data_IF_131415069553
#
_entry.id   IF_131415069553
#
_cell.length_a   1.000
_cell.length_b   1.000
_cell.length_c   1.000
_cell.angle_alpha   90.00
_cell.angle_beta   90.00
_cell.angle_gamma   90.00
#
_symmetry.space_group_name_H-M   'P 1'
#
loop_
_entity.id
_entity.type
_entity.pdbx_description
1 polymer ?
#
# COMPACT_ATOMS: atom_id res chain seq x y z
N UNK A 1 41.61 -26.25 34.08
CA UNK A 1 39.90 -25.96 33.83
C UNK A 1 39.20 -27.86 33.89
N UNK A 2 38.90 -28.02 34.93
CA UNK A 2 38.20 -29.36 34.26
C UNK A 2 36.91 -29.22 34.31
N UNK A 3 35.92 -29.66 32.90
CA UNK A 3 35.39 -29.84 32.54
C UNK A 3 34.52 -30.52 33.32
N UNK A 4 32.77 -30.46 33.82
CA UNK A 4 32.17 -31.00 34.78
C UNK A 4 30.89 -31.50 33.44
N UNK A 5 30.45 -33.11 33.41
CA UNK A 5 29.73 -33.47 32.81
C UNK A 5 28.58 -33.88 33.22
N UNK A 6 27.36 -33.28 33.19
CA UNK A 6 26.27 -34.09 33.97
C UNK A 6 25.08 -34.43 32.63
N UNK A 7 24.52 -35.62 33.38
CA UNK A 7 23.36 -36.46 32.26
C UNK A 7 22.68 -36.33 33.31
N UNK A 8 21.24 -35.05 32.92
CA UNK A 8 20.77 -34.50 33.96
C UNK A 8 19.14 -35.99 34.15
N UNK A 9 19.16 -36.61 32.45
CA UNK A 9 17.91 -37.46 32.27
C UNK A 9 18.43 -38.94 33.08
N UNK A 10 19.93 -39.31 32.82
CA UNK A 10 20.15 -40.21 33.65
C UNK A 10 20.33 -40.17 35.28
N UNK A 11 20.52 -39.15 35.93
CA UNK A 11 20.57 -38.71 37.10
C UNK A 11 18.93 -39.14 37.81
N UNK A 12 18.16 -38.61 36.70
CA UNK A 12 16.29 -38.49 37.45
C UNK A 12 16.09 -40.29 37.30
N UNK A 13 16.69 -40.65 36.04
CA UNK A 13 16.11 -41.95 35.59
C UNK A 13 16.65 -42.96 36.90
N UNK A 14 17.82 -42.65 37.33
CA UNK A 14 18.67 -43.57 38.80
C UNK A 14 18.00 -43.21 40.29
N UNK A 15 17.07 -41.73 40.34
CA UNK A 15 16.53 -41.55 41.08
C UNK A 15 15.13 -42.82 41.65
N UNK A 16 14.36 -42.81 40.14
CA UNK A 16 13.57 -43.19 39.83
C UNK A 16 13.63 -45.37 39.88
N UNK A 17 15.04 -45.63 39.54
CA UNK A 17 15.16 -46.86 39.80
C UNK A 17 15.31 -47.19 41.29
N UNK A 18 16.22 -46.37 42.23
CA UNK A 18 16.31 -46.30 43.69
C UNK A 18 15.23 -46.36 44.25
N UNK A 19 14.24 -45.38 43.99
CA UNK A 19 13.09 -45.47 44.31
C UNK A 19 11.93 -46.77 44.14
N UNK A 20 12.21 -47.23 43.52
CA UNK A 20 11.48 -48.82 42.60
C UNK A 20 12.61 -50.14 44.16
N UNK A 21 13.41 -49.86 44.10
CA UNK A 21 14.01 -50.80 44.86
C UNK A 21 13.92 -50.12 46.05
N UNK A 22 14.30 -49.70 46.77
CA UNK A 22 13.65 -49.54 48.25
C UNK A 22 12.45 -49.55 48.40
N UNK A 23 11.08 -49.72 47.21
CA UNK A 23 9.92 -50.18 47.44
C UNK A 23 9.87 -51.79 47.72
N UNK A 24 10.36 -52.44 46.85
CA UNK A 24 10.86 -53.48 46.73
C UNK A 24 11.64 -53.79 48.16
N UNK A 25 12.14 -53.84 49.00
CA UNK A 25 13.11 -53.57 49.50
C UNK A 25 12.31 -53.85 50.64
N UNK A 26 11.32 -52.27 51.04
CA UNK A 26 10.47 -51.89 52.26
C UNK A 26 9.51 -52.95 52.39
N UNK A 27 9.14 -53.81 50.94
CA UNK A 27 7.94 -54.76 50.74
C UNK A 27 8.18 -55.89 51.99
N UNK A 28 9.44 -56.63 51.00
CA UNK A 28 10.13 -57.51 51.51
C UNK A 28 10.31 -57.58 53.20
N UNK A 29 11.04 -56.55 53.88
CA UNK A 29 10.93 -56.71 55.40
C UNK A 29 9.86 -56.26 55.76
N UNK A 30 8.41 -55.79 55.51
CA UNK A 30 7.18 -55.65 56.14
C UNK A 30 7.07 -57.47 56.48
N UNK A 31 6.85 -58.09 54.79
CA UNK A 31 6.59 -59.24 55.17
C UNK A 31 7.26 -60.10 55.92
N UNK A 32 8.52 -59.94 56.20
CA UNK A 32 9.14 -61.01 56.99
C UNK A 32 9.41 -60.25 58.27
N UNK A 33 8.45 -59.32 58.69
CA UNK A 33 8.40 -58.67 60.17
C UNK A 33 7.62 -59.88 61.32
N UNK A 34 6.32 -60.21 61.01
CA UNK A 34 5.84 -60.88 62.03
C UNK A 34 6.59 -62.07 62.54
N UNK A 35 7.17 -62.99 61.33
CA UNK A 35 7.80 -64.16 61.93
C UNK A 35 9.18 -64.10 62.32
N UNK A 36 9.65 -62.73 62.15
CA UNK A 36 11.00 -62.89 63.01
C UNK A 36 10.86 -61.90 64.24
N UNK A 37 9.79 -61.10 64.55
CA UNK A 37 9.74 -60.82 65.49
C UNK A 37 8.40 -60.98 66.73
N UNK A 38 7.87 -61.78 66.41
CA UNK A 38 7.15 -62.50 67.10
C UNK A 38 7.49 -64.21 66.90
N UNK A 39 8.46 -64.52 67.31
CA UNK A 39 9.17 -66.03 67.65
C UNK A 39 8.16 -66.80 68.60
N UNK A 40 7.85 -68.10 68.21
CA UNK A 40 7.08 -68.63 70.02
C UNK A 40 7.86 -69.68 70.10
N UNK A 41 8.31 -69.53 71.83
CA UNK A 41 8.79 -70.80 72.28
C UNK A 41 8.58 -72.26 71.72
N UNK A 42 9.54 -73.45 71.19
CA UNK A 42 8.92 -74.78 71.00
C UNK A 42 8.94 -75.51 71.84
N UNK A 43 8.53 -74.95 72.99
CA UNK A 43 8.43 -75.78 74.78
C UNK A 43 8.29 -75.35 75.85
N UNK A 44 7.80 -75.60 76.59
CA UNK A 44 6.94 -74.43 77.59
C UNK A 44 8.13 -74.02 78.75
N UNK A 45 9.00 -74.28 78.37
CA UNK A 45 10.51 -74.34 79.26
C UNK A 45 11.20 -72.89 79.34
N UNK A 46 11.66 -72.69 79.66
CA UNK A 46 12.66 -71.12 80.23
C UNK A 46 13.75 -70.83 78.98
N UNK A 47 14.14 -72.00 78.87
CA UNK A 47 15.58 -71.97 78.01
C UNK A 47 14.68 -71.07 76.64
N UNK A 48 13.99 -72.78 75.79
CA UNK A 48 13.30 -72.20 74.90
C UNK A 48 12.38 -71.08 74.99
N UNK A 49 11.90 -70.43 75.82
CA UNK A 49 11.16 -68.74 75.66
C UNK A 49 12.34 -68.13 76.28
N UNK A 50 13.72 -67.89 76.63
CA UNK A 50 14.56 -67.38 76.56
C UNK A 50 15.50 -67.03 75.30
N UNK A 51 15.67 -68.11 74.53
CA UNK A 51 16.34 -67.72 73.01
C UNK A 51 15.10 -67.21 72.13
N UNK A 52 14.03 -67.71 72.12
CA UNK A 52 12.56 -67.07 71.20
C UNK A 52 12.76 -65.31 71.84
N UNK A 53 12.66 -65.15 73.21
CA UNK A 53 12.90 -63.87 73.43
C UNK A 53 14.23 -63.05 72.63
N UNK A 54 15.61 -63.73 72.49
CA UNK A 54 16.58 -63.08 72.18
C UNK A 54 16.09 -63.05 70.88
N UNK A 55 15.74 -63.83 69.81
CA UNK A 55 15.66 -63.78 68.36
C UNK A 55 14.75 -62.69 68.07
N UNK A 56 13.63 -62.58 68.93
CA UNK A 56 12.55 -61.39 68.66
C UNK A 56 13.37 -60.25 68.90
N UNK A 57 13.79 -60.05 70.15
CA UNK A 57 14.58 -58.85 70.10
C UNK A 57 15.19 -58.57 69.33
N UNK A 58 16.33 -59.39 68.50
CA UNK A 58 17.21 -58.92 67.52
C UNK A 58 16.52 -58.62 66.10
N UNK A 59 15.18 -58.83 66.30
CA UNK A 59 14.66 -58.82 64.85
C UNK A 59 14.26 -57.98 64.75
N UNK A 60 13.29 -57.37 65.93
CA UNK A 60 13.38 -55.81 66.18
C UNK A 60 13.82 -54.67 66.03
N UNK A 61 15.47 -54.83 66.67
CA UNK A 61 16.46 -54.41 65.98
C UNK A 61 16.61 -53.62 64.88
N UNK A 62 16.37 -55.05 64.19
CA UNK A 62 16.37 -55.48 62.64
C UNK A 62 15.76 -54.38 61.73
N UNK A 63 14.37 -54.27 62.38
CA UNK A 63 12.96 -53.50 62.05
C UNK A 63 13.47 -51.91 62.13
N UNK A 64 13.70 -51.89 63.14
CA UNK A 64 14.24 -50.45 63.70
C UNK A 64 15.31 -49.58 62.71
N UNK A 65 16.42 -50.51 62.60
CA UNK A 65 17.57 -49.96 61.63
C UNK A 65 16.96 -49.96 60.19
N UNK A 66 16.17 -50.97 59.64
CA UNK A 66 16.02 -51.01 58.60
C UNK A 66 14.92 -49.73 58.00
N UNK A 67 13.77 -49.11 59.10
CA UNK A 67 13.10 -48.28 58.78
C UNK A 67 14.26 -46.93 58.60
N UNK A 68 15.52 -46.39 59.93
CA UNK A 68 15.82 -45.66 59.53
C UNK A 68 16.99 -46.07 58.46
N UNK A 69 17.39 -46.71 57.82
CA UNK A 69 18.11 -46.73 56.08
C UNK A 69 16.75 -46.55 55.13
N UNK A 70 15.71 -46.88 55.43
CA UNK A 70 14.39 -46.41 54.69
C UNK A 70 14.54 -44.90 54.41
N UNK A 71 14.75 -44.35 55.71
CA UNK A 71 14.88 -42.37 56.07
C UNK A 71 15.91 -41.94 54.83
N UNK A 72 16.33 -42.73 54.97
CA UNK A 72 18.06 -42.34 54.78
C UNK A 72 18.08 -42.14 53.13
N UNK A 73 17.81 -43.40 52.66
CA UNK A 73 17.73 -43.72 51.12
C UNK A 73 16.64 -42.45 50.75
N UNK A 74 15.27 -42.33 51.22
CA UNK A 74 14.09 -41.55 50.76
C UNK A 74 15.05 -39.94 50.70
N UNK A 75 16.13 -39.61 51.83
CA UNK A 75 16.16 -38.27 51.75
C UNK A 75 17.77 -38.53 50.43
N UNK A 76 18.08 -39.32 50.05
CA UNK A 76 19.73 -39.73 49.16
C UNK A 76 18.89 -39.62 47.96
N UNK A 77 17.53 -39.99 47.33
CA UNK A 77 16.69 -40.62 46.27
C UNK A 77 16.42 -38.84 45.90
N UNK A 78 15.75 -38.29 46.69
CA UNK A 78 15.58 -36.96 46.80
C UNK A 78 16.35 -35.94 46.43
N UNK A 79 17.65 -35.97 47.09
CA UNK A 79 18.56 -35.43 47.05
C UNK A 79 18.90 -35.41 45.30
N UNK A 80 19.37 -36.91 45.33
CA UNK A 80 19.72 -37.30 43.52
C UNK A 80 18.95 -36.55 42.88
N UNK A 81 17.60 -36.74 42.72
CA UNK A 81 16.54 -35.79 41.65
C UNK A 81 16.45 -34.54 42.14
N UNK A 82 16.73 -33.97 43.10
CA UNK A 82 17.55 -32.42 42.98
C UNK A 82 18.58 -32.05 42.12
N UNK A 83 19.27 -32.77 42.22
CA UNK A 83 20.73 -32.71 41.80
C UNK A 83 20.50 -32.73 40.63
N UNK A 84 19.92 -33.88 39.48
CA UNK A 84 19.15 -33.34 37.72
C UNK A 84 18.66 -32.17 37.75
N UNK A 85 17.66 -31.51 38.60
CA UNK A 85 17.04 -30.56 38.26
C UNK A 85 17.91 -29.40 38.59
N UNK A 86 19.09 -29.04 39.36
CA UNK A 86 19.65 -27.87 39.42
C UNK A 86 20.56 -27.80 38.15
N UNK A 87 21.37 -28.95 37.88
CA UNK A 87 21.60 -28.95 36.51
C UNK A 87 21.42 -28.68 35.45
N UNK A 88 20.26 -28.97 35.44
CA UNK A 88 19.43 -29.39 33.89
C UNK A 88 19.13 -27.58 33.98
N UNK A 89 18.91 -26.76 35.01
CA UNK A 89 18.49 -25.34 35.12
C UNK A 89 19.27 -24.59 35.24
N UNK A 90 20.63 -24.99 35.18
CA UNK A 90 22.15 -24.35 35.15
C UNK A 90 22.56 -24.56 33.29
N UNK A 91 22.31 -25.10 33.03
CA UNK A 91 22.61 -25.70 31.53
C UNK A 91 21.37 -24.64 30.57
N UNK A 92 20.34 -24.25 31.16
CA UNK A 92 18.88 -24.05 30.64
C UNK A 92 19.48 -22.49 30.64
N UNK A 93 20.38 -21.73 31.82
CA UNK A 93 20.74 -20.53 32.22
C UNK A 93 21.40 -20.18 31.24
N UNK A 94 22.72 -20.59 31.25
CA UNK A 94 23.59 -20.95 30.33
C UNK A 94 23.53 -20.99 28.70
N UNK A 95 22.79 -21.52 28.16
CA UNK A 95 22.22 -21.54 27.00
C UNK A 95 21.35 -19.85 26.73
N UNK A 96 20.63 -19.85 27.46
CA UNK A 96 19.90 -18.61 27.60
C UNK A 96 20.77 -16.99 27.47
N UNK A 97 21.29 -17.11 28.10
CA UNK A 97 22.80 -16.19 28.09
C UNK A 97 23.52 -16.30 27.11
N UNK A 98 23.76 -17.05 26.45
CA UNK A 98 24.94 -17.64 25.07
C UNK A 98 23.61 -16.91 23.98
N UNK A 99 22.69 -17.05 23.84
CA UNK A 99 21.43 -16.64 23.16
C UNK A 99 21.31 -15.43 22.97
N UNK A 100 21.51 -14.48 24.18
CA UNK A 100 21.55 -13.27 24.02
C UNK A 100 22.40 -12.22 24.18
N UNK A 101 23.73 -13.03 24.25
CA UNK A 101 24.80 -12.36 24.02
C UNK A 101 25.33 -12.03 22.18
N UNK A 102 24.84 -13.31 21.34
CA UNK A 102 24.73 -13.56 20.58
C UNK A 102 23.88 -12.24 19.74
N UNK A 103 22.64 -12.08 20.40
CA UNK A 103 21.54 -10.89 19.64
C UNK A 103 22.26 -9.84 20.27
N UNK A 104 22.77 -9.23 21.03
CA UNK A 104 23.86 -8.42 21.63
C UNK A 104 24.82 -8.24 20.91
N UNK A 105 25.63 -8.73 20.27
CA UNK A 105 26.65 -9.07 19.72
C UNK A 105 26.25 -8.77 17.79
N UNK A 106 25.31 -9.49 17.60
CA UNK A 106 24.57 -8.69 16.03
C UNK A 106 24.08 -7.22 16.23
N UNK A 107 23.81 -6.95 17.68
CA UNK A 107 23.26 -5.51 17.47
C UNK A 107 24.40 -4.37 17.78
N UNK A 108 25.18 -4.83 17.97
CA UNK A 108 26.69 -4.07 18.16
C UNK A 108 27.13 -4.11 17.22
N UNK A 109 27.42 -4.67 16.22
CA UNK A 109 28.25 -5.03 14.64
C UNK A 109 27.25 -4.08 13.76
N UNK A 110 26.07 -4.42 13.92
CA UNK A 110 24.91 -3.50 13.33
C UNK A 110 25.13 -2.19 13.17
N UNK A 111 24.94 -1.87 14.77
CA UNK A 111 25.67 -0.50 14.65
C UNK A 111 26.66 0.50 14.48
N UNK A 112 27.51 -0.49 14.35
CA UNK A 112 28.86 -0.15 13.99
C UNK A 112 28.78 -0.26 12.69
N UNK A 113 27.81 -1.12 11.92
CA UNK A 113 28.06 -0.92 10.25
C UNK A 113 27.31 0.39 10.30
N UNK A 114 26.45 0.73 11.02
CA UNK A 114 25.36 1.74 10.47
C UNK A 114 26.13 3.18 11.15
N UNK A 115 26.40 3.58 12.09
CA UNK A 115 27.27 4.54 12.73
C UNK A 115 27.66 5.27 11.73
N UNK A 116 28.45 5.21 10.59
CA UNK A 116 29.17 6.18 9.67
C UNK A 116 28.02 6.88 8.88
N UNK A 117 26.83 6.32 8.70
CA UNK A 117 26.31 6.40 7.29
C UNK A 117 24.71 7.11 8.49
N UNK A 118 24.12 7.44 9.55
CA UNK A 118 23.41 7.43 10.50
C UNK A 118 23.81 8.95 10.83
N UNK A 119 25.41 8.46 10.99
CA UNK A 119 25.95 10.32 11.22
C UNK A 119 26.26 11.41 10.26
N UNK A 120 26.48 10.26 8.75
CA UNK A 120 26.66 11.59 7.36
C UNK A 120 25.14 11.42 6.92
N UNK A 121 23.93 10.73 6.69
CA UNK A 121 22.99 10.68 6.06
C UNK A 121 21.63 10.42 6.46
N UNK A 122 21.75 10.70 8.17
CA UNK A 122 20.87 10.42 8.77
C UNK A 122 20.23 9.10 8.70
N UNK A 123 20.66 8.13 8.32
CA UNK A 123 19.99 6.56 7.81
C UNK A 123 21.09 5.82 7.61
N UNK A 124 20.26 4.11 8.08
CA UNK A 124 21.14 3.39 8.65
C UNK A 124 21.83 2.73 6.77
N UNK A 125 23.18 2.26 6.85
CA UNK A 125 23.47 1.64 6.03
C UNK A 125 22.82 -0.14 5.48
N UNK A 126 22.33 -0.31 6.28
CA UNK A 126 21.49 -1.73 7.14
C UNK A 126 20.65 -1.78 8.02
N UNK A 127 19.51 -2.08 7.23
CA UNK A 127 18.16 -2.49 8.39
C UNK A 127 16.86 -1.90 8.33
N UNK A 128 15.81 -2.09 8.75
CA UNK A 128 14.64 -1.77 8.46
C UNK A 128 14.45 -0.29 8.82
N UNK A 129 13.65 0.19 8.21
CA UNK A 129 12.95 1.48 9.10
C UNK A 129 11.83 1.41 9.89
N UNK A 130 12.21 2.27 11.24
CA UNK A 130 11.01 2.54 12.40
C UNK A 130 9.82 2.60 11.64
N UNK A 131 8.71 1.58 12.12
CA UNK A 131 7.22 2.31 11.66
C UNK A 131 6.78 3.28 12.61
N UNK A 132 5.74 4.05 11.52
CA UNK A 132 5.56 5.02 12.08
C UNK A 132 4.50 4.93 13.25
N UNK A 133 4.31 6.01 14.70
CA UNK A 133 3.90 6.11 15.53
C UNK A 133 2.60 6.80 15.41
N UNK A 134 1.49 6.61 16.67
CA UNK A 134 0.67 8.37 16.70
C UNK A 134 1.61 9.87 16.84
N UNK A 135 2.47 10.11 17.33
CA UNK A 135 3.45 11.13 17.21
C UNK A 135 3.65 11.61 15.94
N UNK A 136 4.30 10.53 15.26
CA UNK A 136 4.95 10.57 14.03
C UNK A 136 4.31 9.67 12.92
N UNK A 137 3.32 10.11 12.51
CA UNK A 137 2.67 9.12 11.76
C UNK A 137 3.54 8.32 10.81
N UNK A 138 4.27 8.96 9.45
CA UNK A 138 4.75 8.63 8.59
C UNK A 138 6.24 7.32 9.26
N UNK A 139 5.96 6.32 8.67
CA UNK A 139 7.10 5.53 8.33
C UNK A 139 8.60 5.77 8.03
N UNK A 140 9.43 5.17 8.64
CA UNK A 140 10.83 6.03 8.65
C UNK A 140 10.95 5.12 7.00
N UNK A 141 12.37 5.67 6.20
CA UNK A 141 13.35 4.84 5.04
C UNK A 141 13.68 3.90 6.16
N UNK A 142 14.03 2.62 5.08
CA UNK A 142 15.09 1.30 5.06
C UNK A 142 16.56 1.87 5.00
N UNK A 143 17.30 0.93 5.39
CA UNK A 143 18.76 1.37 5.17
C UNK A 143 18.97 1.19 3.72
N UNK A 144 19.94 1.98 3.68
CA UNK A 144 20.35 2.52 2.24
C UNK A 144 20.51 1.44 0.89
N UNK A 145 21.13 0.07 1.84
CA UNK A 145 21.79 -1.06 0.78
C UNK A 145 20.73 -2.17 1.08
N UNK A 146 20.74 -2.37 2.19
CA UNK A 146 19.61 -3.27 2.81
C UNK A 146 18.34 -2.89 3.91
N UNK A 147 16.77 -3.00 3.64
CA UNK A 147 16.23 -2.65 4.38
C UNK A 147 14.92 -2.39 4.30
N UNK A 148 13.63 -3.18 4.48
CA UNK A 148 12.05 -2.66 4.44
C UNK A 148 12.00 -1.63 4.95
N UNK A 149 11.40 -0.35 3.96
CA UNK A 149 10.58 0.73 5.06
C UNK A 149 9.73 0.13 5.76
N UNK A 150 9.96 1.02 7.36
CA UNK A 150 8.43 0.87 7.75
C UNK A 150 7.46 1.07 7.96
N UNK A 151 6.35 0.99 8.46
CA UNK A 151 4.80 0.63 8.09
C UNK A 151 4.51 1.71 8.63
N UNK A 152 3.14 2.94 7.85
CA UNK A 152 2.59 3.90 8.29
C UNK A 152 1.99 3.72 9.56
N UNK A 153 1.46 4.72 10.56
CA UNK A 153 0.65 4.54 11.71
C UNK A 153 -0.96 4.57 11.09
N UNK A 154 -1.27 3.54 11.41
CA UNK A 154 -2.71 3.74 10.93
C UNK A 154 -4.00 4.72 11.98
N UNK A 155 -3.92 5.79 11.59
CA UNK A 155 -5.22 6.72 12.75
C UNK A 155 -6.38 6.13 13.15
N UNK A 156 -6.90 6.60 14.53
CA UNK A 156 -7.90 5.94 14.97
C UNK A 156 -9.06 7.00 15.07
N UNK A 157 -8.41 8.50 15.24
CA UNK A 157 -9.43 9.50 15.07
C UNK A 157 -10.03 9.96 13.89
N UNK A 158 -11.43 9.88 13.79
CA UNK A 158 -11.99 10.32 12.49
C UNK A 158 -11.46 11.84 11.68
N UNK A 159 -11.25 11.51 10.65
CA UNK A 159 -10.97 12.95 9.85
C UNK A 159 -9.37 12.76 9.75
N UNK A 160 -8.62 12.02 10.77
CA UNK A 160 -6.94 11.75 10.95
C UNK A 160 -6.81 11.02 9.77
N UNK A 161 -6.17 11.15 8.53
CA UNK A 161 -4.83 10.44 7.93
C UNK A 161 -4.51 9.63 8.26
N UNK A 162 -4.44 8.67 7.37
CA UNK A 162 -3.18 7.04 8.06
C UNK A 162 -1.84 8.20 7.52
N UNK A 163 -0.90 7.26 8.24
CA UNK A 163 0.54 7.76 7.80
C UNK A 163 1.17 7.45 6.88
N UNK A 164 1.95 7.88 6.03
CA UNK A 164 2.64 7.13 5.07
C UNK A 164 4.08 5.94 5.24
N UNK A 165 3.67 5.05 4.45
CA UNK A 165 5.10 4.08 4.64
C UNK A 165 6.22 4.33 4.06
N UNK A 166 6.88 4.05 4.83
CA UNK A 166 8.94 4.82 4.34
C UNK A 166 9.13 3.91 3.33
N UNK A 167 10.07 4.10 2.48
CA UNK A 167 10.70 3.93 1.55
C UNK A 167 11.85 2.63 1.43
N UNK A 168 12.06 1.57 1.32
CA UNK A 168 13.54 0.49 1.23
C UNK A 168 15.05 1.62 0.46
N UNK A 169 16.02 1.05 0.55
CA UNK A 169 17.09 1.31 0.05
C UNK A 169 17.23 0.78 -1.04
N UNK A 170 18.49 0.10 -1.67
CA UNK A 170 18.45 -0.59 -3.04
C UNK A 170 18.61 -1.57 -3.30
N UNK A 171 17.95 -2.71 -1.47
CA UNK A 171 17.43 -3.66 -1.99
C UNK A 171 16.31 -4.10 -0.37
N UNK A 172 15.21 -4.45 -0.78
CA UNK A 172 14.04 -4.02 0.72
C UNK A 172 12.86 -3.75 0.02
N UNK A 173 11.35 -4.25 0.83
CA UNK A 173 9.84 -3.94 0.11
C UNK A 173 9.97 -2.37 0.88
N UNK A 174 8.68 -1.84 0.24
CA UNK A 174 8.87 -0.17 0.71
C UNK A 174 7.37 -0.72 1.97
N UNK A 175 7.48 0.13 3.07
CA UNK A 175 6.64 0.02 3.85
C UNK A 175 4.94 0.60 3.29
N UNK A 176 4.00 -0.62 4.14
CA UNK A 176 2.30 -0.66 4.09
C UNK A 176 2.18 1.25 4.67
N UNK A 177 1.44 1.73 4.01
CA UNK A 177 0.43 2.87 4.51
C UNK A 177 -0.34 2.21 5.75
N UNK A 178 -0.49 3.48 6.34
CA UNK A 178 -1.16 3.33 7.34
C UNK A 178 -2.53 3.61 6.85
N UNK A 179 -3.83 3.08 7.65
CA UNK A 179 -5.63 3.44 7.29
C UNK A 179 -5.36 4.68 7.85
N UNK A 180 -6.66 5.33 7.08
CA UNK A 180 -7.32 6.61 7.99
C UNK A 180 -8.11 6.26 9.05
N UNK A 181 -8.09 7.22 9.99
CA UNK A 181 -9.79 7.06 10.60
C UNK A 181 -10.88 7.22 10.29
N UNK A 182 -11.74 7.38 10.86
CA UNK A 182 -13.50 7.34 10.10
C UNK A 182 -13.54 8.89 9.10
N UNK A 183 -14.31 8.24 7.99
CA UNK A 183 -13.69 9.67 7.36
C UNK A 183 -12.69 10.68 6.23
N UNK A 184 -11.96 9.40 6.79
CA UNK A 184 -10.43 9.70 6.50
C UNK A 184 -9.42 8.90 5.42
N UNK A 185 -8.35 9.89 4.68
CA UNK A 185 -7.64 8.84 3.63
C UNK A 185 -6.46 8.17 4.54
N UNK A 186 -5.97 6.96 3.64
CA UNK A 186 -5.47 6.34 4.16
C UNK A 186 -3.92 6.70 3.86
N UNK A 187 -2.43 6.12 4.11
CA UNK A 187 -1.52 6.84 3.76
C UNK A 187 -1.12 6.05 2.66
N UNK A 188 -0.11 7.17 2.33
CA UNK A 188 0.82 5.82 0.96
C UNK A 188 1.13 4.82 1.07
N UNK A 189 1.24 3.94 0.53
CA UNK A 189 2.32 2.79 -0.01
C UNK A 189 3.69 3.70 -0.05
N UNK A 190 5.03 2.84 1.16
CA UNK A 190 6.34 3.42 0.63
C UNK A 190 6.85 2.41 -0.92
N UNK A 191 7.90 2.98 -1.30
CA UNK A 191 8.43 2.44 -2.02
C UNK A 191 9.65 0.70 -2.35
N UNK A 192 9.65 0.46 -2.82
CA UNK A 192 10.33 -0.96 -2.63
C UNK A 192 11.52 -0.75 -3.65
N UNK A 193 13.01 -1.34 -3.29
CA UNK A 193 14.78 -1.07 -3.29
C UNK A 193 14.80 -0.93 -4.71
N UNK A 194 15.53 0.05 -4.82
CA UNK A 194 15.62 0.39 -6.34
C UNK A 194 16.65 -0.86 -7.48
N UNK A 195 17.07 -1.58 -6.45
CA UNK A 195 17.59 -2.65 -7.22
C UNK A 195 16.70 -3.93 -7.17
N UNK A 196 15.96 -3.98 -6.10
CA UNK A 196 14.84 -5.39 -5.84
C UNK A 196 14.06 -5.05 -4.61
N UNK A 197 13.25 -5.25 -4.80
CA UNK A 197 11.88 -5.17 -3.81
C UNK A 197 10.68 -4.59 -4.17
N UNK A 198 9.27 -5.09 -3.96
CA UNK A 198 8.50 -4.77 -3.98
C UNK A 198 7.46 -3.55 -3.38
N UNK A 199 6.78 -2.46 -4.02
CA UNK A 199 5.85 -1.42 -3.53
C UNK A 199 5.39 -1.81 -2.42
N UNK A 200 5.38 -1.31 -1.18
CA UNK A 200 4.12 -1.25 -0.37
C UNK A 200 2.66 -0.84 -0.32
N UNK A 201 1.48 -1.71 -0.13
CA UNK A 201 0.71 -1.17 -0.15
C UNK A 201 -0.04 0.44 0.44
N UNK A 202 -0.78 0.70 -0.43
CA UNK A 202 -1.69 1.80 0.03
C UNK A 202 -2.00 1.56 1.84
N UNK A 203 -2.27 2.16 2.23
CA UNK A 203 -3.45 2.22 3.42
C UNK A 203 -4.97 2.37 3.34
N UNK A 204 -5.63 1.73 3.94
CA UNK A 204 -7.17 1.71 3.55
C UNK A 204 -7.39 3.21 3.68
N UNK A 205 -8.46 3.65 2.77
CA UNK A 205 -9.09 4.86 2.92
C UNK A 205 -10.61 4.52 2.82
N UNK A 206 -11.29 5.37 3.97
CA UNK A 206 -12.30 5.53 4.23
C UNK A 206 -13.61 6.75 3.42
N UNK A 207 -12.52 7.55 2.95
CA UNK A 207 -13.41 8.37 1.78
C UNK A 207 -14.66 7.66 0.95
N UNK A 208 -15.53 8.40 0.80
CA UNK A 208 -16.86 8.30 -0.12
C UNK A 208 -16.15 8.96 -1.51
N UNK A 209 -15.34 10.48 -0.74
CA UNK A 209 -15.05 11.51 -2.07
C UNK A 209 -14.34 12.04 -1.37
N UNK A 210 -13.55 13.07 -2.72
CA UNK A 210 -12.38 13.94 -2.38
C UNK A 210 -12.32 15.17 -3.03
N UNK A 211 -12.00 16.10 -2.57
CA UNK A 211 -11.54 16.92 -3.78
C UNK A 211 -10.48 17.67 -4.18
N UNK A 212 -9.78 18.14 -4.83
CA UNK A 212 -8.50 19.12 -4.86
C UNK A 212 -8.86 20.72 -5.84
N UNK A 213 -8.03 21.26 -5.69
CA UNK A 213 -8.39 22.72 -6.65
C UNK A 213 -8.14 22.64 -7.85
N UNK A 214 -8.51 23.07 -8.44
CA UNK A 214 -8.25 23.01 -10.11
C UNK A 214 -7.92 24.59 -10.16
N UNK A 215 -6.86 24.86 -10.96
CA UNK A 215 -6.70 26.01 -11.28
C UNK A 215 -6.68 26.28 -13.08
N UNK A 216 -6.98 27.43 -13.52
CA UNK A 216 -7.13 27.32 -15.42
C UNK A 216 -6.41 28.47 -15.47
N UNK A 217 -5.74 28.20 -16.62
CA UNK A 217 -4.38 28.33 -17.65
C UNK A 217 -4.83 28.69 -18.96
N UNK A 218 -5.77 29.78 -18.73
CA UNK A 218 -6.43 30.28 -20.67
C UNK A 218 -7.82 29.58 -20.54
N UNK A 219 -7.84 28.39 -21.04
CA UNK A 219 -9.26 27.41 -21.49
C UNK A 219 -8.89 26.73 -20.62
N UNK A 220 -7.77 25.45 -20.18
CA UNK A 220 -7.09 25.05 -19.94
C UNK A 220 -7.24 24.24 -18.14
N UNK A 221 -7.79 23.64 -17.27
CA UNK A 221 -8.23 23.60 -16.18
C UNK A 221 -6.57 22.55 -16.11
N UNK A 222 -5.61 23.10 -14.50
CA UNK A 222 -5.14 22.46 -14.30
C UNK A 222 -4.88 21.62 -13.29
N UNK A 223 -4.47 20.31 -12.32
CA UNK A 223 -4.47 20.04 -11.45
C UNK A 223 -3.00 19.90 -10.70
N UNK A 224 -2.35 20.09 -9.68
CA UNK A 224 -1.60 19.62 -8.76
C UNK A 224 -1.33 18.18 -8.22
N UNK A 225 0.07 17.70 -9.34
CA UNK A 225 0.19 16.13 -9.40
C UNK A 225 1.04 15.70 -8.34
N UNK A 226 1.63 14.95 -7.78
CA UNK A 226 2.75 14.08 -7.18
C UNK A 226 3.02 12.93 -7.45
N UNK A 227 3.93 12.64 -8.46
CA UNK A 227 4.67 11.26 -8.75
C UNK A 227 5.37 10.85 -7.88
N UNK A 228 5.09 9.87 -7.00
CA UNK A 228 6.17 9.08 -6.23
C UNK A 228 6.65 9.82 -4.96
N UNK A 229 6.08 10.94 -4.68
CA UNK A 229 6.67 11.86 -3.83
C UNK A 229 7.40 13.23 -4.50
N UNK A 230 7.75 12.95 -5.19
CA UNK A 230 8.14 14.19 -6.29
C UNK A 230 7.42 15.03 -5.76
N UNK A 231 7.78 16.28 -6.43
CA UNK A 231 7.11 17.51 -6.12
C UNK A 231 6.16 17.82 -6.64
N UNK A 232 5.21 18.84 -6.38
CA UNK A 232 3.82 18.97 -7.05
C UNK A 232 4.01 19.48 -8.64
N UNK A 233 2.71 18.98 -9.65
CA UNK A 233 3.46 19.24 -10.64
C UNK A 233 1.93 19.76 -11.58
N UNK A 234 1.58 20.60 -12.12
CA UNK A 234 0.41 21.61 -12.59
C UNK A 234 0.39 20.80 -13.81
N UNK A 235 -0.56 19.33 -13.71
CA UNK A 235 -1.06 18.53 -15.73
C UNK A 235 -2.53 18.89 -15.79
N UNK A 236 -2.86 19.27 -17.32
CA UNK A 236 -3.84 19.42 -17.70
C UNK A 236 -4.57 18.71 -17.88
N UNK A 237 -6.15 18.91 -17.23
CA UNK A 237 -6.74 17.78 -17.18
C UNK A 237 -7.74 17.59 -18.54
N UNK A 238 -7.25 16.37 -18.79
CA UNK A 238 -7.66 15.71 -20.40
C UNK A 238 -8.68 14.87 -20.39
N UNK A 239 -9.90 15.47 -20.57
CA UNK A 239 -10.92 14.28 -20.93
C UNK A 239 -10.73 13.66 -22.39
N UNK A 240 -10.54 14.01 -23.15
CA UNK A 240 -9.94 13.49 -24.48
C UNK A 240 -8.92 12.51 -24.85
N UNK A 241 -8.26 11.92 -23.54
CA UNK A 241 -7.12 11.32 -23.33
C UNK A 241 -6.87 10.21 -22.25
N UNK A 242 -6.62 9.13 -22.36
CA UNK A 242 -5.91 8.43 -21.58
C UNK A 242 -4.52 8.13 -20.51
N UNK A 243 -4.42 8.42 -19.08
CA UNK A 243 -3.56 8.02 -18.77
C UNK A 243 -2.87 9.30 -18.24
N UNK A 244 -1.22 9.24 -17.63
CA UNK A 244 -0.67 10.43 -17.06
C UNK A 244 0.50 10.60 -18.02
N UNK A 245 0.61 11.85 -18.49
CA UNK A 245 1.78 11.82 -18.95
C UNK A 245 2.38 13.30 -18.85
N UNK A 246 3.78 13.22 -18.24
CA UNK A 246 4.92 14.05 -17.57
C UNK A 246 6.16 13.66 -17.71
N UNK A 247 6.47 15.47 -17.54
CA UNK A 247 8.13 15.22 -18.04
C UNK A 247 9.17 14.80 -17.07
N UNK A 248 10.16 14.21 -17.34
CA UNK A 248 11.21 13.87 -16.63
C UNK A 248 11.81 14.96 -15.85
N UNK A 249 12.16 15.91 -16.23
CA UNK A 249 13.19 16.93 -15.77
C UNK A 249 11.94 17.65 -14.41
N UNK A 250 10.80 17.20 -15.02
CA UNK A 250 9.83 17.96 -12.97
C UNK A 250 9.59 16.99 -11.88
N UNK A 251 9.81 15.85 -12.60
CA UNK A 251 9.57 14.58 -11.50
C UNK A 251 10.78 13.66 -11.45
N UNK A 252 11.71 13.78 -12.06
CA UNK A 252 13.62 13.31 -12.10
C UNK A 252 13.24 11.56 -12.14
N UNK A 253 14.36 10.85 -12.37
CA UNK A 253 13.85 9.61 -12.86
C UNK A 253 14.38 8.20 -11.48
N UNK A 254 15.59 9.52 -11.21
CA UNK A 254 16.34 8.55 -9.79
C UNK A 254 15.28 7.65 -9.31
N UNK A 255 13.92 8.19 -8.67
CA UNK A 255 13.37 7.87 -7.88
C UNK A 255 11.93 7.14 -8.55
N UNK A 256 12.40 6.86 -9.85
CA UNK A 256 10.96 5.81 -10.73
C UNK A 256 11.32 4.09 -10.49
N UNK A 257 12.75 3.74 -10.22
CA UNK A 257 12.50 2.31 -10.42
C UNK A 257 13.33 2.38 -11.81
N UNK A 258 13.21 0.90 -12.46
CA UNK A 258 13.45 0.71 -13.85
C UNK A 258 11.95 1.06 -14.18
N UNK A 259 12.07 1.48 -15.61
CA UNK A 259 11.09 1.49 -16.83
C UNK A 259 10.36 0.07 -17.21
N UNK A 260 9.20 -0.15 -17.61
CA UNK A 260 8.79 -1.32 -17.78
C UNK A 260 7.95 -1.40 -19.15
N UNK A 261 8.16 -0.10 -19.86
CA UNK A 261 7.84 -0.22 -21.15
C UNK A 261 8.64 1.18 -21.93
N UNK A 262 9.14 1.26 -22.75
CA UNK A 262 9.11 2.15 -24.40
C UNK A 262 7.77 2.53 -25.03
N UNK A 263 7.49 3.86 -25.18
CA UNK A 263 6.50 3.78 -25.83
C UNK A 263 5.95 4.76 -26.46
N UNK A 264 5.39 5.63 -27.51
CA UNK A 264 4.77 6.45 -28.07
C UNK A 264 3.58 6.76 -28.03
N UNK A 265 3.12 8.51 -28.01
CA UNK A 265 1.57 9.15 -28.26
C UNK A 265 1.96 10.42 -28.63
N UNK A 266 0.99 10.48 -29.46
CA UNK A 266 0.65 11.79 -29.67
C UNK A 266 -0.71 12.52 -29.28
N UNK A 267 -0.03 14.16 -28.67
CA UNK A 267 -1.53 14.60 -28.32
C UNK A 267 -1.85 16.05 -29.28
N UNK A 268 -3.43 16.34 -29.37
CA UNK A 268 -3.69 17.25 -29.72
C UNK A 268 -3.13 17.88 -31.69
N UNK A 269 -3.07 19.19 -31.95
CA UNK A 269 -2.38 19.40 -33.44
C UNK A 269 -0.84 19.24 -33.75
N UNK A 270 -0.43 18.21 -33.12
CA UNK A 270 0.79 17.52 -33.71
C UNK A 270 2.30 17.76 -32.87
N UNK A 271 2.13 17.77 -31.70
CA UNK A 271 3.24 17.41 -30.74
C UNK A 271 3.28 15.70 -30.18
N UNK A 272 4.67 15.38 -30.43
CA UNK A 272 4.76 13.53 -30.25
C UNK A 272 5.74 13.38 -29.11
N UNK A 273 5.42 12.19 -28.34
CA UNK A 273 6.09 12.52 -27.03
C UNK A 273 6.83 10.68 -26.83
N UNK A 274 8.02 10.59 -26.98
CA UNK A 274 8.45 9.56 -26.48
C UNK A 274 8.69 9.32 -24.72
N UNK A 275 7.86 7.97 -24.36
CA UNK A 275 7.92 8.32 -23.10
C UNK A 275 8.40 6.40 -22.43
N UNK A 276 8.90 6.67 -21.03
CA UNK A 276 9.07 5.32 -20.66
C UNK A 276 8.14 5.37 -19.63
N UNK A 277 6.86 3.94 -19.10
CA UNK A 277 5.70 3.73 -18.48
C UNK A 277 7.08 3.11 -17.26
N UNK A 278 6.84 3.62 -16.01
CA UNK A 278 7.14 3.77 -14.55
C UNK A 278 5.70 3.07 -13.63
N UNK A 279 6.18 2.39 -12.24
CA UNK A 279 5.29 2.11 -11.52
C UNK A 279 5.42 2.62 -10.47
N UNK A 280 3.97 3.73 -10.66
CA UNK A 280 4.33 4.85 -9.21
C UNK A 280 3.25 4.88 -8.53
N UNK A 281 3.05 5.44 -7.12
CA UNK A 281 1.89 6.08 -6.12
C UNK A 281 2.08 7.49 -6.90
N UNK A 282 0.43 7.99 -7.27
CA UNK A 282 0.48 9.61 -7.25
C UNK A 282 -0.48 9.57 -6.82
N UNK A 283 -0.08 11.33 -6.24
CA UNK A 283 -0.66 11.41 -5.05
C UNK A 283 -1.23 13.10 -5.51
N UNK A 284 -2.57 13.45 -5.72
CA UNK A 284 -3.28 14.47 -6.26
C UNK A 284 -3.78 15.46 -4.81
N UNK A 285 -3.27 15.02 -4.02
CA UNK A 285 -3.11 15.88 -2.35
C UNK A 285 -4.42 15.33 -1.48
N UNK A 286 -4.81 16.26 -0.23
CA UNK A 286 -5.78 15.31 0.63
C UNK A 286 -6.22 13.77 0.81
N UNK A 287 -4.88 13.60 0.75
CA UNK A 287 -4.70 12.22 0.75
C UNK A 287 -5.43 11.34 -0.13
N UNK A 288 -5.75 11.97 -1.68
CA UNK A 288 -5.89 10.69 -3.09
C UNK A 288 -4.75 10.56 -3.51
N UNK A 289 -3.98 9.63 -3.20
CA UNK A 289 -3.24 8.60 -3.31
C UNK A 289 -3.71 7.42 -3.94
N UNK A 290 -3.39 6.72 -4.87
CA UNK A 290 -3.23 5.42 -5.57
C UNK A 290 -2.74 4.77 -5.18
N UNK A 291 -2.77 3.08 -5.32
CA UNK A 291 -1.85 2.21 -5.34
C UNK A 291 -0.94 2.73 -6.59
N UNK A 292 0.45 1.92 -6.49
CA UNK A 292 1.22 2.21 -7.47
C UNK A 292 0.79 1.81 -9.07
N UNK A 293 0.93 2.40 -9.66
CA UNK A 293 0.04 2.77 -11.45
C UNK A 293 0.86 2.73 -12.09
N UNK A 294 0.78 2.35 -13.57
CA UNK A 294 1.36 2.98 -14.91
C UNK A 294 1.43 4.55 -14.97
N UNK A 295 2.40 5.12 -14.59
CA UNK A 295 2.97 7.17 -15.16
C UNK A 295 4.28 6.52 -16.14
N UNK A 296 3.23 7.41 -17.41
CA UNK A 296 4.18 7.49 -18.69
C UNK A 296 5.17 9.15 -18.39
N UNK A 297 6.60 8.49 -18.13
CA UNK A 297 7.48 9.31 -18.34
C UNK A 297 7.90 10.03 -19.61
N UNK A 298 7.39 11.08 -20.03
CA UNK A 298 8.30 11.89 -21.47
C UNK A 298 9.70 11.98 -21.40
N UNK A 299 10.50 11.63 -21.97
CA UNK A 299 11.63 11.77 -22.07
C UNK A 299 12.25 12.75 -23.61
N UNK A 300 11.54 12.74 -24.35
CA UNK A 300 11.60 13.24 -25.51
C UNK A 300 10.53 13.94 -26.39
N UNK A 301 10.24 15.13 -26.71
CA UNK A 301 9.18 15.63 -27.20
C UNK A 301 9.33 15.87 -28.85
N UNK A 302 8.66 16.10 -29.86
CA UNK A 302 8.91 16.43 -30.92
C UNK A 302 7.70 17.17 -31.62
N UNK A 303 7.76 17.95 -33.05
CA UNK A 303 6.44 18.32 -33.70
C UNK A 303 6.60 17.32 -34.69
N UNK A 304 5.65 17.34 -35.20
CA UNK A 304 4.78 16.46 -35.90
C UNK A 304 4.13 17.37 -36.93
N UNK A 305 3.82 18.83 -37.16
CA UNK A 305 3.35 19.66 -37.74
C UNK A 305 3.82 20.68 -37.10
N UNK A 306 3.73 21.92 -38.16
CA UNK A 306 4.02 23.53 -38.03
C UNK A 306 3.31 23.76 -36.35
N UNK A 307 2.10 23.42 -36.68
CA UNK A 307 1.55 24.16 -35.56
C UNK A 307 1.53 23.26 -33.94
N UNK A 308 2.56 21.93 -33.72
CA UNK A 308 3.10 21.27 -32.83
C UNK A 308 4.98 22.12 -32.47
N UNK A 309 5.24 22.65 -33.92
CA UNK A 309 6.74 23.45 -33.79
C UNK A 309 6.18 24.77 -32.89
N UNK A 310 5.49 25.55 -33.16
CA UNK A 310 4.75 26.58 -33.01
C UNK A 310 4.50 26.74 -30.93
N UNK A 311 3.96 25.39 -30.61
CA UNK A 311 3.38 24.90 -29.15
C UNK A 311 4.88 24.50 -28.52
N UNK A 312 5.65 23.78 -29.17
CA UNK A 312 6.72 23.60 -28.65
C UNK A 312 7.60 24.84 -28.42
N UNK A 313 7.87 25.94 -29.19
CA UNK A 313 8.51 27.16 -29.26
C UNK A 313 7.87 27.89 -28.27
N UNK A 314 6.69 28.04 -27.58
CA UNK A 314 6.10 28.80 -26.88
C UNK A 314 5.96 27.77 -25.47
N UNK A 315 6.11 26.78 -25.17
CA UNK A 315 6.31 25.67 -23.68
C UNK A 315 4.98 25.54 -23.87
N UNK A 316 3.89 25.32 -24.67
CA UNK A 316 2.48 25.14 -24.41
C UNK A 316 2.68 23.08 -25.17
N UNK A 317 3.22 22.45 -25.27
CA UNK A 317 3.04 21.38 -25.59
C UNK A 317 2.39 20.24 -24.92
N UNK A 318 2.15 20.60 -23.33
CA UNK A 318 1.15 20.14 -22.80
C UNK A 318 -0.28 20.78 -22.28
N UNK A 319 -0.21 21.88 -23.64
CA UNK A 319 -1.37 22.94 -23.27
C UNK A 319 -0.82 23.83 -21.94
N UNK A 320 -2.35 24.06 -21.42
CA UNK A 320 -1.88 24.69 -20.18
C UNK A 320 -1.15 24.77 -18.79
N UNK A 321 -0.65 23.24 -18.74
CA UNK A 321 0.11 22.60 -17.61
C UNK A 321 1.39 22.02 -18.33
N UNK A 322 1.90 21.18 -17.41
CA UNK A 322 3.43 20.87 -17.53
C UNK A 322 3.56 19.42 -17.43
N UNK A 323 2.45 18.78 -17.96
CA UNK A 323 1.95 17.37 -18.61
C UNK A 323 0.58 17.48 -18.69
N UNK A 324 0.03 16.35 -18.83
CA UNK A 324 -1.33 15.68 -19.07
C UNK A 324 -1.87 14.61 -18.11
N UNK A 325 -3.02 15.10 -17.03
CA UNK A 325 -3.38 13.81 -16.57
C UNK A 325 -4.74 13.21 -17.39
N UNK A 326 -4.57 12.66 -18.22
CA UNK A 326 -5.77 11.93 -18.92
C UNK A 326 -6.58 10.91 -18.22
N UNK A 327 -7.89 11.20 -18.23
CA UNK A 327 -8.89 10.68 -17.43
C UNK A 327 -10.05 10.44 -17.99
N UNK A 328 -10.11 9.96 -19.65
CA UNK A 328 -11.07 9.44 -20.42
C UNK A 328 -10.93 8.05 -20.13
N UNK A 329 -12.44 7.34 -19.62
CA UNK A 329 -12.34 5.98 -19.82
C UNK A 329 -12.47 5.64 -20.56
N UNK A 330 -12.80 5.33 -22.03
CA UNK A 330 -12.25 4.99 -23.24
C UNK A 330 -11.22 5.61 -24.28
N UNK A 331 -10.81 6.85 -23.26
CA UNK A 331 -10.16 7.16 -24.45
C UNK A 331 -8.75 6.75 -25.13
N UNK A 332 -7.99 7.03 -25.70
CA UNK A 332 -6.54 6.59 -26.31
C UNK A 332 -5.62 7.56 -25.63
N UNK A 333 -4.97 6.56 -25.03
CA UNK A 333 -3.62 7.42 -24.86
C UNK A 333 -1.91 6.39 -24.06
N UNK A 334 -1.30 7.29 -22.70
CA UNK A 334 0.18 5.83 -22.83
C UNK A 334 -0.42 4.87 -22.40
N UNK A 335 -1.25 5.11 -21.24
CA UNK A 335 -1.44 4.21 -19.74
C UNK A 335 -3.49 4.12 -19.77
N UNK A 336 -3.65 3.70 -19.17
CA UNK A 336 -4.90 3.52 -18.43
C UNK A 336 -4.96 4.78 -17.03
N UNK A 337 -6.24 5.48 -17.32
CA UNK A 337 -6.16 6.47 -16.27
C UNK A 337 -6.23 6.12 -14.49
N UNK A 338 -4.75 6.72 -13.81
CA UNK A 338 -4.19 6.72 -12.56
C UNK A 338 -5.50 6.46 -11.79
N UNK A 339 -6.38 7.36 -12.27
CA UNK A 339 -7.81 7.83 -11.22
C UNK A 339 -8.58 6.43 -11.26
N UNK A 340 -8.50 5.36 -11.82
CA UNK A 340 -8.53 3.99 -11.49
C UNK A 340 -7.61 3.06 -10.54
N UNK A 341 -6.57 3.56 -10.18
CA UNK A 341 -6.03 3.47 -9.15
C UNK A 341 -5.97 3.42 -8.28
N UNK A 342 -7.28 4.57 -7.60
CA UNK A 342 -7.23 5.26 -6.29
C UNK A 342 -7.81 3.93 -5.32
N UNK A 343 -7.65 4.01 -3.69
CA UNK A 343 -8.79 3.06 -3.14
C UNK A 343 -10.21 3.65 -3.37
N UNK A 344 -10.99 1.98 -3.17
CA UNK A 344 -12.46 2.61 -2.76
C UNK A 344 -13.10 2.80 -3.74
N UNK A 345 -14.25 3.97 -3.21
CA UNK A 345 -15.07 4.46 -3.77
C UNK A 345 -14.71 5.53 -4.50
N UNK A 346 -13.64 6.05 -4.13
CA UNK A 346 -13.02 6.93 -4.46
C UNK A 346 -12.39 6.69 -6.60
N UNK A 347 -12.31 5.76 -6.92
CA UNK A 347 -12.13 5.09 -8.18
C UNK A 347 -13.00 5.15 -9.00
N UNK A 348 -14.39 5.08 -8.74
CA UNK A 348 -15.45 5.54 -9.80
C UNK A 348 -15.63 6.51 -10.65
N UNK A 349 -14.91 7.76 -11.10
CA UNK A 349 -15.14 8.78 -11.82
C UNK A 349 -14.74 10.21 -10.74
N UNK A 350 -14.26 11.15 -11.59
CA UNK A 350 -14.09 12.42 -11.72
C UNK A 350 -14.88 13.39 -11.85
N UNK A 351 -15.41 14.12 -11.05
CA UNK A 351 -15.98 15.29 -11.33
C UNK A 351 -14.85 17.01 -11.53
N UNK A 352 -15.49 17.46 -12.84
CA UNK A 352 -15.19 18.49 -13.35
C UNK A 352 -15.74 20.01 -12.89
N UNK A 353 -15.45 20.92 -12.09
CA UNK A 353 -16.27 21.98 -11.99
C UNK A 353 -15.30 23.19 -12.08
N UNK A 354 -14.72 23.26 -13.24
CA UNK A 354 -14.26 24.63 -13.53
C UNK A 354 -15.07 25.96 -13.13
N UNK A 355 -16.21 26.48 -13.37
CA UNK A 355 -16.89 27.66 -12.59
C UNK A 355 -16.44 27.54 -10.50
N UNK A 356 -16.39 26.48 -10.07
CA UNK A 356 -16.25 26.63 -8.89
C UNK A 356 -15.05 26.19 -8.20
N UNK A 357 -13.78 25.60 -9.61
CA UNK A 357 -12.30 26.02 -9.48
C UNK A 357 -12.05 24.65 -8.65
N UNK A 358 -12.53 23.23 -8.76
CA UNK A 358 -11.96 21.82 -8.04
C UNK A 358 -12.44 20.58 -9.16
N UNK A 359 -11.69 19.60 -8.54
CA UNK A 359 -11.76 18.17 -9.14
C UNK A 359 -12.56 17.92 -7.60
N UNK A 360 -13.62 16.54 -8.25
CA UNK A 360 -13.90 16.04 -7.20
C UNK A 360 -13.82 14.56 -7.52
N UNK A 361 -13.30 13.63 -6.46
CA UNK A 361 -12.65 12.18 -6.97
C UNK A 361 -14.09 11.33 -6.54
N UNK A 362 -14.84 9.81 -6.99
CA UNK A 362 -15.47 9.59 -6.11
C UNK A 362 -16.90 9.24 -7.04
N UNK A 363 -18.10 8.81 -6.54
CA UNK A 363 -19.33 8.72 -7.11
C UNK A 363 -20.03 9.68 -7.28
N UNK A 364 -20.25 9.59 -8.25
CA UNK A 364 -21.07 10.95 -9.05
C UNK A 364 -22.13 11.95 -8.01
N UNK A 365 -21.67 12.95 -7.65
CA UNK A 365 -22.94 13.93 -6.63
C UNK A 365 -23.75 14.48 -7.24
N UNK A 366 -23.81 14.69 -8.46
CA UNK A 366 -24.85 15.51 -9.42
C UNK A 366 -26.21 14.65 -9.62
N UNK A 367 -27.28 15.45 -9.74
CA UNK A 367 -28.82 14.91 -10.36
C UNK A 367 -28.95 15.24 -11.70
N UNK A 368 -27.71 15.33 -12.67
CA UNK A 368 -27.87 16.19 -13.98
C UNK A 368 -27.95 14.69 -14.87
N UNK A 369 -28.13 15.17 -16.25
CA UNK A 369 -28.07 14.23 -17.57
C UNK A 369 -27.20 13.27 -17.69
N UNK A 370 -26.91 12.30 -18.02
CA UNK A 370 -26.28 10.91 -18.30
C UNK A 370 -26.25 10.68 -19.42
N UNK A 371 -25.10 10.86 -19.80
CA UNK A 371 -25.03 9.61 -21.54
C UNK A 371 -24.17 9.27 -21.49
N UNK A 372 -24.04 8.33 -22.63
CA UNK A 372 -23.21 7.11 -22.76
C UNK A 372 -22.50 7.32 -23.12
N UNK A 373 -21.14 6.38 -22.98
CA UNK A 373 -19.56 6.99 -23.24
C UNK A 373 -18.66 8.39 -22.80
N UNK A 374 -17.59 7.80 -22.57
CA UNK A 374 -16.50 9.07 -22.09
C UNK A 374 -15.09 8.99 -22.36
N UNK A 375 -14.85 9.37 -23.28
CA UNK A 375 -15.12 11.31 -23.63
C UNK A 375 -16.08 10.85 -25.17
N UNK A 376 -15.89 9.79 -25.78
CA UNK A 376 -16.96 9.98 -27.38
C UNK A 376 -18.20 9.58 -27.01
N UNK A 377 -19.33 10.28 -27.10
CA UNK A 377 -20.05 10.14 -27.23
C UNK A 377 -21.38 10.47 -28.44
N UNK A 378 -22.69 10.66 -28.82
CA UNK A 378 -23.45 10.96 -29.85
C UNK A 378 -24.17 11.82 -29.44
N UNK A 379 -24.06 13.20 -29.97
CA UNK A 379 -24.96 14.34 -29.70
C UNK A 379 -25.86 14.62 -31.10
N UNK A 380 -27.08 15.86 -30.70
CA UNK A 380 -27.75 16.21 -31.86
C UNK A 380 -27.10 17.83 -31.64
N UNK A 381 -26.88 18.54 -32.60
CA UNK A 381 -26.30 19.54 -32.80
C UNK A 381 -27.05 20.56 -34.00
N UNK A 382 -27.21 22.01 -33.49
CA UNK A 382 -28.06 22.66 -34.44
C UNK A 382 -26.94 23.69 -34.19
N UNK A 383 -27.13 24.77 -35.28
CA UNK A 383 -26.85 25.51 -35.65
C UNK A 383 -27.42 26.85 -36.38
N UNK A 384 -27.02 27.91 -35.49
CA UNK A 384 -28.23 29.15 -35.83
C UNK A 384 -29.21 29.22 -35.57
N UNK A 385 -30.23 28.03 -35.16
CA UNK A 385 -31.66 27.70 -34.95
C UNK A 385 -31.85 26.60 -36.14
N UNK A 386 -30.82 26.04 -37.20
CA UNK A 386 -31.31 25.45 -38.16
C UNK A 386 -31.64 24.06 -37.70
N UNK A 387 -31.78 22.93 -38.63
CA UNK A 387 -32.07 21.91 -38.08
C UNK A 387 -31.00 20.85 -37.43
N UNK A 388 -31.41 19.97 -36.37
CA UNK A 388 -30.88 19.15 -35.59
C UNK A 388 -29.49 18.48 -36.61
N UNK A 389 -28.60 18.04 -36.25
CA UNK A 389 -28.02 17.11 -36.73
C UNK A 389 -27.44 16.24 -35.90
N UNK A 390 -27.32 14.44 -36.09
CA UNK A 390 -26.66 14.10 -35.71
C UNK A 390 -24.56 14.07 -35.44
N UNK A 391 -24.61 14.17 -34.27
CA UNK A 391 -22.32 14.11 -35.02
C UNK A 391 -22.04 13.10 -33.45
N UNK A 392 -21.17 12.91 -34.14
CA UNK A 392 -20.11 12.25 -32.88
C UNK A 392 -19.42 12.98 -32.22
N UNK A 393 -19.45 13.37 -31.16
CA UNK A 393 -18.68 14.17 -30.54
C UNK A 393 -17.53 13.87 -29.45
N UNK A 394 -16.06 14.31 -29.37
CA UNK A 394 -15.46 14.17 -28.30
C UNK A 394 -15.54 15.17 -27.39
N UNK A 395 -15.96 14.65 -25.84
CA UNK A 395 -16.30 15.70 -24.73
C UNK A 395 -15.01 15.70 -24.32
N UNK A 396 -13.93 16.98 -24.56
CA UNK A 396 -12.63 17.37 -24.28
C UNK A 396 -12.43 18.42 -23.83
N UNK A 397 -11.80 17.93 -22.31
CA UNK A 397 -11.09 19.56 -22.09
C UNK A 397 -10.23 20.15 -22.25
N UNK A 398 -9.56 18.68 -22.70
CA UNK A 398 -7.86 19.64 -23.15
C UNK A 398 -8.54 20.05 -24.61
N UNK A 399 -9.32 19.72 -25.33
CA UNK A 399 -9.72 20.47 -26.67
C UNK A 399 -9.38 21.31 -26.92
N UNK A 400 -8.82 22.69 -26.19
CA UNK A 400 -9.09 24.21 -26.47
C UNK A 400 -10.80 24.61 -27.22
N UNK A 401 -10.50 25.32 -27.63
CA UNK A 401 -11.97 25.71 -28.47
C UNK A 401 -12.89 24.49 -29.35
N UNK A 402 -12.44 23.38 -29.54
CA UNK A 402 -13.38 22.55 -29.91
C UNK A 402 -12.66 22.62 -31.73
N UNK A 403 -13.60 21.65 -32.24
CA UNK A 403 -13.91 21.52 -33.78
C UNK A 403 -15.21 21.37 -34.31
N UNK A 404 -15.92 21.93 -35.22
CA UNK A 404 -16.79 21.16 -35.83
C UNK A 404 -17.18 20.80 -36.94
N UNK A 405 -17.63 19.95 -37.28
CA UNK A 405 -17.86 18.98 -38.53
C UNK A 405 -18.28 20.07 -39.97
N UNK A 406 -17.59 20.12 -40.50
CA UNK A 406 -17.49 20.68 -41.53
C UNK A 406 -19.27 20.07 -42.85
N UNK A 407 -19.21 18.88 -42.08
CA UNK A 407 -20.58 18.12 -43.00
C UNK A 407 -21.92 18.79 -41.90
N UNK A 408 -22.10 19.69 -41.05
CA UNK A 408 -22.77 19.92 -40.25
C UNK A 408 -23.33 21.70 -40.62
N UNK A 409 -22.55 22.02 -41.24
CA UNK A 409 -22.52 23.75 -41.93
C UNK A 409 -23.23 24.13 -43.08
N UNK A 410 -23.80 24.40 -43.60
CA UNK A 410 -24.76 24.77 -44.58
C UNK A 410 -24.35 25.96 -45.27
N UNK A 411 -22.78 26.34 -44.79
CA UNK A 411 -21.95 27.03 -45.64
C UNK A 411 -20.68 26.79 -46.22
N UNK A 412 -20.65 25.91 -46.70
CA UNK A 412 -19.49 25.42 -47.28
C UNK A 412 -18.20 25.46 -46.54
N UNK A 413 -18.08 25.57 -45.47
CA UNK A 413 -16.99 25.78 -44.65
C UNK A 413 -16.03 24.90 -44.86
N UNK A 414 -15.00 24.58 -44.88
CA UNK A 414 -14.24 23.13 -44.74
C UNK A 414 -12.94 23.65 -43.74
N UNK A 415 -12.32 24.61 -43.43
CA UNK A 415 -11.23 24.71 -42.56
C UNK A 415 -11.41 26.03 -41.84
N UNK A 416 -10.94 26.59 -40.33
CA UNK A 416 -10.56 27.54 -40.13
C UNK A 416 -11.98 27.92 -39.30
N UNK A 417 -11.76 29.13 -38.17
CA UNK A 417 -12.25 29.39 -37.48
C UNK A 417 -13.78 29.33 -37.22
N UNK A 418 -15.20 28.73 -36.84
CA UNK A 418 -16.20 29.08 -37.32
C UNK A 418 -16.69 30.71 -36.74
N UNK A 419 -17.45 31.30 -38.11
CA UNK A 419 -17.61 32.50 -37.93
C UNK A 419 -18.07 32.99 -36.29
N UNK A 420 -17.78 33.85 -35.85
CA UNK A 420 -18.11 34.93 -34.48
C UNK A 420 -19.86 34.92 -34.85
N UNK A 421 -20.73 35.05 -33.70
CA UNK A 421 -21.79 34.96 -34.02
C UNK A 421 -22.42 34.16 -34.18
N UNK A 422 -21.78 32.81 -34.39
CA UNK A 422 -22.71 31.66 -34.82
C UNK A 422 -23.20 31.00 -33.05
N UNK A 423 -24.74 30.45 -33.42
CA UNK A 423 -24.88 30.00 -31.88
C UNK A 423 -25.01 28.18 -32.23
N UNK A 424 -24.24 27.65 -31.46
CA UNK A 424 -24.11 26.15 -31.24
C UNK A 424 -25.05 25.56 -30.21
N UNK A 425 -25.48 25.47 -30.47
CA UNK A 425 -26.75 24.32 -29.30
C UNK A 425 -26.64 22.98 -29.28
N UNK A 426 -26.45 22.11 -28.57
CA UNK A 426 -26.09 20.76 -28.41
C UNK A 426 -27.01 20.04 -27.27
N UNK A 427 -27.60 19.06 -28.05
CA UNK A 427 -28.66 18.14 -27.57
C UNK A 427 -28.22 16.41 -26.99
N UNK A 428 -28.99 16.10 -26.30
CA UNK A 428 -28.91 14.83 -26.27
C UNK A 428 -29.42 13.95 -27.59
N UNK A 429 -28.77 13.03 -28.20
CA UNK A 429 -29.26 11.88 -28.66
C UNK A 429 -30.45 11.65 -28.80
N UNK A 430 -31.06 11.13 -27.66
CA UNK A 430 -32.53 10.30 -27.05
C UNK A 430 -33.35 10.76 -26.86
N UNK A 431 -33.30 12.28 -26.71
CA UNK A 431 -34.82 12.97 -26.39
C UNK A 431 -34.52 14.26 -26.70
N UNK A 432 -33.29 14.85 -27.44
CA UNK A 432 -33.46 16.34 -27.71
C UNK A 432 -33.18 17.20 -26.27
N UNK A 433 -33.04 16.32 -25.00
CA UNK A 433 -32.72 17.71 -24.10
C UNK A 433 -31.74 18.44 -24.75
N UNK A 434 -32.16 19.75 -23.97
CA UNK A 434 -30.67 20.73 -24.16
C UNK A 434 -29.20 20.54 -23.21
N UNK A 435 -28.21 20.29 -23.75
CA UNK A 435 -27.35 20.23 -22.70
C UNK A 435 -26.60 21.37 -22.66
N UNK A 436 -25.69 22.27 -23.86
CA UNK A 436 -25.14 23.73 -23.54
C UNK A 436 -25.48 24.00 -24.86
N UNK A 437 -25.39 25.47 -24.47
CA UNK A 437 -25.46 26.28 -25.93
C UNK A 437 -24.54 27.40 -25.99
N UNK A 438 -23.90 27.99 -26.62
CA UNK A 438 -23.11 29.28 -26.62
C UNK A 438 -23.09 30.08 -27.91
N UNK A 439 -22.68 31.06 -28.33
CA UNK A 439 -22.49 31.86 -29.58
C UNK A 439 -21.06 32.21 -29.42
N UNK A 440 -20.28 32.23 -30.82
CA UNK A 440 -19.18 31.90 -30.93
C UNK A 440 -18.62 33.55 -31.06
N UNK A 441 -17.09 33.80 -30.51
CA UNK A 441 -16.97 34.99 -30.42
C UNK A 441 -16.00 34.98 -31.64
N UNK A 442 -15.13 36.22 -31.76
CA UNK A 442 -13.26 36.12 -32.49
C UNK A 442 -12.42 35.65 -31.65
N UNK A 443 -12.46 34.92 -30.80
CA UNK A 443 -11.21 34.66 -29.80
C UNK A 443 -12.16 33.05 -29.11
N UNK A 444 -13.54 32.78 -29.21
CA UNK A 444 -14.11 31.24 -28.67
C UNK A 444 -14.68 31.12 -30.18
N UNK A 445 -14.34 30.20 -30.75
CA UNK A 445 -14.68 29.58 -32.08
C UNK A 445 -13.79 28.28 -32.00
N UNK A 446 -14.64 27.09 -32.25
CA UNK A 446 -14.25 26.15 -32.95
C UNK A 446 -13.73 26.37 -34.18
N UNK A 447 -12.51 25.58 -34.28
CA UNK A 447 -12.51 25.31 -35.68
C UNK A 447 -13.39 23.96 -36.48
N UNK A 448 -13.12 24.62 -38.11
CA UNK A 448 -14.12 23.59 -38.92
C UNK A 448 -12.94 22.87 -39.58
N UNK A 449 -13.30 21.30 -39.66
CA UNK A 449 -12.56 20.53 -39.84
C UNK A 449 -13.27 19.26 -40.54
N UNK A 450 -12.86 18.16 -41.25
CA UNK A 450 -13.59 17.23 -41.33
C UNK A 450 -13.27 16.15 -40.13
N UNK A 451 -14.34 15.04 -39.85
CA UNK A 451 -14.54 13.87 -38.77
C UNK A 451 -15.44 14.20 -37.97
N UNK A 452 -15.18 13.68 -36.47
CA UNK A 452 -15.50 14.42 -35.31
C UNK A 452 -15.92 15.59 -35.59
N UNK A 453 -17.07 15.76 -34.48
CA UNK A 453 -16.49 17.21 -33.07
C UNK A 453 -15.88 17.12 -32.06
N UNK A 454 -14.97 18.16 -31.76
CA UNK A 454 -14.60 18.11 -30.11
C UNK A 454 -15.26 19.16 -29.20
N UNK A 455 -15.90 19.00 -28.43
CA UNK A 455 -16.43 19.97 -27.74
C UNK A 455 -15.52 20.85 -27.24
N UNK A 456 -14.76 21.13 -27.08
CA UNK A 456 -13.50 22.00 -26.51
C UNK A 456 -13.77 21.60 -25.03
N UNK A 457 -13.35 23.01 -24.06
CA UNK A 457 -13.47 23.22 -23.10
C UNK A 457 -15.09 24.06 -22.46
N UNK A 458 -15.91 24.05 -23.83
CA UNK A 458 -16.92 24.93 -23.55
C UNK A 458 -17.91 24.33 -22.31
N UNK A 459 -18.30 22.91 -22.75
CA UNK A 459 -18.98 21.96 -21.71
C UNK A 459 -18.81 22.51 -20.05
N UNK A 460 -17.24 22.54 -19.73
CA UNK A 460 -17.09 22.77 -18.87
C UNK A 460 -16.92 24.24 -18.29
N UNK A 461 -16.89 24.60 -18.69
CA UNK A 461 -16.56 26.23 -18.43
C UNK A 461 -18.27 26.41 -18.16
N UNK A 462 -19.25 25.69 -18.51
CA UNK A 462 -20.85 26.43 -18.22
C UNK A 462 -20.97 25.85 -16.69
N UNK A 463 -20.54 24.45 -16.76
CA UNK A 463 -21.06 24.18 -15.66
C UNK A 463 -19.82 22.72 -14.94
N UNK A 464 -20.76 22.09 -13.94
CA UNK A 464 -20.29 20.60 -13.80
C UNK A 464 -20.41 19.57 -14.64
N UNK A 465 -18.78 18.72 -15.36
CA UNK A 465 -19.35 17.37 -15.57
C UNK A 465 -18.74 16.59 -14.99
N UNK A 466 -19.16 15.40 -14.64
CA UNK A 466 -19.19 13.88 -14.37
C UNK A 466 -18.79 12.87 -15.16
N UNK A 467 -16.81 12.40 -15.10
CA UNK A 467 -17.11 11.55 -15.34
C UNK A 467 -17.03 9.97 -14.78
N UNK A 468 -17.62 9.05 -15.41
CA UNK A 468 -17.60 7.78 -14.96
C UNK A 468 -16.77 6.85 -15.36
N UNK A 469 -15.63 6.12 -14.72
CA UNK A 469 -15.17 4.62 -15.78
C UNK A 469 -16.05 3.54 -15.22
N UNK A 470 -17.62 3.63 -14.98
CA UNK A 470 -18.30 2.68 -15.27
C UNK A 470 -19.68 3.13 -16.41
N UNK A 471 -20.10 1.77 -17.41
CA UNK A 471 -19.36 0.70 -17.52
C UNK A 471 -17.82 0.48 -17.88
N UNK A 472 -17.20 -0.64 -17.36
CA UNK A 472 -15.53 -0.58 -17.88
C UNK A 472 -15.53 -0.85 -18.80
N UNK A 473 -14.58 0.22 -19.97
CA UNK A 473 -13.99 0.50 -20.98
C UNK A 473 -15.31 1.45 -22.31
N UNK A 474 -16.45 2.03 -21.59
CA UNK A 474 -17.03 2.74 -22.21
C UNK A 474 -17.31 3.96 -21.22
N UNK A 475 -17.51 3.90 -20.20
CA UNK A 475 -18.03 5.37 -18.85
C UNK A 475 -19.10 5.75 -19.73
N UNK A 476 -19.38 7.01 -18.57
CA UNK A 476 -20.68 8.18 -18.82
C UNK A 476 -20.23 8.83 -18.47
N UNK A 477 -20.90 9.87 -19.08
CA UNK A 477 -20.80 11.37 -18.36
C UNK A 477 -21.81 11.66 -17.90
N UNK A 478 -22.10 13.20 -16.93
CA UNK A 478 -23.28 13.44 -16.26
C UNK A 478 -22.68 15.21 -16.63
N UNK A 479 -23.84 15.79 -17.04
CA UNK A 479 -24.06 17.02 -17.18
C UNK A 479 -25.04 17.35 -16.45
N UNK A 480 -24.61 18.69 -15.42
CA UNK A 480 -25.75 19.48 -14.52
C UNK A 480 -25.29 20.95 -14.81
N UNK A 481 -26.25 21.58 -15.32
CA UNK A 481 -26.12 22.86 -15.72
C UNK A 481 -27.90 23.59 -16.08
#
# INVERSE_FOLDING_TARGET
>A
MSFLFAAPDVLTDAAQNLASVASTISTANTAAAASTTGVLAPAADQISAAVAAILSRHGSAYQALSAQATAFHAEFVRALGGAGGAYAAAEAVGASGLAAAEQTVEQDVLAAINAPTELLLGRPLIGNGANGTAASPNGRPGGLLFGNGGTGYSATAPGVAGGTGGAAGLIGSGGAGGAGGANAAGGAGGRGGWLWGTNGPAGVSSLASGTVPLQMNGVFATVGVSVNGGPSVPLTVDTGSNGLLIPFWDIGLRQLGLPTQLGFVSYGEGVAFIYLNFNAPVNFGNGLITAPTPVSVEIFEFPISLNGLGLMLTGNAFAGGDGILGIGSNAVGPASSVVTALPGPLNQGVLIDEPQRYLQFGPNPLPGITVTGAPVTAFDVQINGGPLQQVLALVDSGGNHGSIPSSILDTGQTSGPLPAGTTISVYTNDDLTPLYSYTTTETNSPQVMSGQMNTGFMPFAQGPVYISYSPNGVGTMTFDF
#
